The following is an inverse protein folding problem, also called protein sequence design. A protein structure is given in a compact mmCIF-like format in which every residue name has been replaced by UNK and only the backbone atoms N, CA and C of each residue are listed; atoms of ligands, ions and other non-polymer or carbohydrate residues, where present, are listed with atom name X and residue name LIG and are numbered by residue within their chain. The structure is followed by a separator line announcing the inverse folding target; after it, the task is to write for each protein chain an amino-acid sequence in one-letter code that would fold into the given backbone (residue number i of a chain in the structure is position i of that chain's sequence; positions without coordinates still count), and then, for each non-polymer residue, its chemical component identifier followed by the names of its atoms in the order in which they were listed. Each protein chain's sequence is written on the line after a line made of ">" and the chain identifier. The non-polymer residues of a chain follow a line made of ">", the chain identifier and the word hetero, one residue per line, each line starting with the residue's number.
data_IF_700170027098
#
_entry.id   IF_700170027098
#
_cell.length_a   1.000
_cell.length_b   1.000
_cell.length_c   1.000
_cell.angle_alpha   90.00
_cell.angle_beta   90.00
_cell.angle_gamma   90.00
#
_symmetry.space_group_name_H-M   'P 1'
#
loop_
_entity.id
_entity.type
_entity.pdbx_description
1 polymer ?
#
# COMPACT_ATOMS: atom_id res chain seq x y z
N UNK A 1 3.46 15.59 -15.12
CA UNK A 1 2.69 14.97 -14.53
C UNK A 1 2.26 15.10 -13.34
N UNK A 2 1.56 16.20 -12.49
CA UNK A 2 0.74 15.60 -11.18
C UNK A 2 0.31 14.28 -10.64
N UNK A 3 1.33 13.26 -10.36
CA UNK A 3 0.36 12.08 -9.80
C UNK A 3 -0.23 12.27 -8.55
N UNK A 4 -1.64 11.71 -8.80
CA UNK A 4 -2.54 12.29 -7.67
C UNK A 4 -2.13 10.95 -6.69
N UNK A 5 -0.89 10.66 -6.33
CA UNK A 5 -0.58 9.67 -5.30
C UNK A 5 -0.90 9.92 -4.13
N UNK A 6 -0.89 9.29 -2.90
CA UNK A 6 -0.93 9.49 -1.46
C UNK A 6 0.16 8.89 -1.00
N UNK A 7 0.80 9.14 -0.28
CA UNK A 7 2.05 8.30 0.60
C UNK A 7 1.85 8.34 2.03
N UNK A 8 2.23 7.38 2.94
CA UNK A 8 1.41 6.97 4.21
C UNK A 8 2.72 6.52 5.14
N UNK A 9 2.41 7.36 6.73
CA UNK A 9 3.82 7.08 7.31
C UNK A 9 2.47 6.74 8.61
N UNK A 10 2.93 5.78 9.28
CA UNK A 10 2.75 5.14 10.40
C UNK A 10 3.57 4.83 11.47
N UNK A 11 3.16 5.79 12.45
CA UNK A 11 4.34 5.89 13.55
C UNK A 11 4.00 4.79 15.25
N UNK A 12 4.81 4.33 15.86
CA UNK A 12 4.46 3.97 16.60
C UNK A 12 4.55 5.03 17.72
N UNK A 13 3.25 5.15 18.60
CA UNK A 13 3.34 6.49 19.68
C UNK A 13 4.15 6.41 20.79
N UNK A 14 4.52 5.14 20.87
CA UNK A 14 5.38 5.05 22.14
C UNK A 14 7.53 5.32 22.30
N UNK A 15 7.60 4.87 20.46
CA UNK A 15 8.56 4.73 20.21
C UNK A 15 9.70 6.14 19.38
N UNK A 16 8.05 6.59 18.54
CA UNK A 16 8.63 7.38 17.56
C UNK A 16 9.13 6.41 15.93
N UNK A 17 9.36 5.53 15.98
CA UNK A 17 9.71 4.52 14.91
C UNK A 17 8.42 4.55 13.96
N UNK A 18 8.40 4.60 13.07
CA UNK A 18 7.90 4.94 11.89
C UNK A 18 7.79 4.10 10.38
N UNK A 19 7.06 3.64 9.75
CA UNK A 19 7.12 3.05 8.62
C UNK A 19 6.19 3.66 7.66
N UNK A 20 7.19 4.09 6.04
CA UNK A 20 6.90 4.60 4.95
C UNK A 20 6.06 3.60 4.46
N UNK A 21 5.10 4.31 3.42
CA UNK A 21 3.78 3.35 2.49
C UNK A 21 4.37 3.94 1.31
N UNK A 22 4.54 3.41 0.67
CA UNK A 22 5.31 4.00 -1.05
C UNK A 22 5.43 5.15 -1.14
N UNK A 23 6.40 6.01 -0.90
CA UNK A 23 7.35 7.07 -0.05
C UNK A 23 7.38 7.50 -1.47
N UNK A 24 6.50 8.09 -2.74
CA UNK A 24 7.05 8.50 -4.05
C UNK A 24 7.30 10.16 -3.75
N UNK A 25 6.85 10.58 -2.75
CA UNK A 25 7.18 12.06 -2.34
C UNK A 25 8.16 12.09 -1.14
N UNK A 26 9.27 11.40 -1.21
CA UNK A 26 10.13 11.06 -0.09
C UNK A 26 10.26 12.88 0.58
N UNK A 27 10.46 13.49 -0.21
CA UNK A 27 10.81 14.55 0.50
C UNK A 27 9.88 15.11 1.70
N UNK A 28 8.74 15.19 0.96
CA UNK A 28 7.38 15.49 2.00
C UNK A 28 7.19 14.42 2.85
N UNK A 29 7.87 12.72 2.65
CA UNK A 29 7.81 11.78 3.76
C UNK A 29 8.86 12.06 5.07
N UNK A 30 9.96 12.27 4.38
CA UNK A 30 10.72 13.11 5.28
C UNK A 30 10.58 14.38 6.35
N UNK A 31 10.34 15.03 5.51
CA UNK A 31 9.77 16.84 6.38
C UNK A 31 8.87 16.18 7.67
N UNK A 32 7.86 15.65 6.90
CA UNK A 32 6.81 15.15 7.81
C UNK A 32 7.23 14.15 9.24
N UNK A 33 7.78 13.29 8.84
CA UNK A 33 8.29 12.59 9.87
C UNK A 33 9.26 13.36 10.95
N UNK A 34 10.20 14.00 10.35
CA UNK A 34 11.19 14.99 11.41
C UNK A 34 10.39 16.00 12.30
N UNK A 35 9.16 16.76 11.28
CA UNK A 35 8.44 17.77 12.35
C UNK A 35 7.64 17.31 13.53
N UNK A 36 7.36 15.44 13.39
CA UNK A 36 7.05 14.73 14.00
C UNK A 36 7.88 14.02 15.05
N UNK A 37 8.67 14.07 15.04
CA UNK A 37 9.67 13.60 15.81
C UNK A 37 9.67 12.11 15.15
N UNK A 38 9.26 11.46 14.32
CA UNK A 38 9.58 10.11 14.11
C UNK A 38 10.89 9.63 12.81
N UNK A 39 11.39 8.74 13.09
CA UNK A 39 12.35 7.68 12.88
C UNK A 39 11.58 6.66 11.64
N UNK A 40 12.10 7.18 10.48
CA UNK A 40 11.64 6.10 9.07
C UNK A 40 12.65 4.89 9.78
N UNK A 41 12.53 3.48 9.94
CA UNK A 41 12.55 2.64 9.84
C UNK A 41 12.70 1.35 8.80
N UNK A 42 11.22 1.55 8.36
CA UNK A 42 11.42 0.77 7.37
C UNK A 42 10.19 1.31 5.85
N UNK A 43 10.84 1.27 5.11
CA UNK A 43 9.71 1.28 3.92
C UNK A 43 8.59 -0.21 3.59
N UNK A 44 7.27 0.33 3.31
CA UNK A 44 6.64 -0.74 2.46
C UNK A 44 5.48 -0.32 1.16
N UNK A 45 6.72 -1.16 0.18
CA UNK A 45 5.82 -1.08 -0.51
C UNK A 45 4.76 -2.45 -1.14
N UNK A 46 3.70 -1.79 -1.66
CA UNK A 46 2.08 -2.09 -1.88
C UNK A 46 2.40 -2.83 -3.15
N UNK A 47 2.98 -2.41 -4.55
CA UNK A 47 3.27 -3.18 -5.46
C UNK A 47 4.90 -2.39 -6.20
N UNK A 48 4.86 -3.20 -7.14
CA UNK A 48 6.11 -2.78 -7.89
C UNK A 48 6.23 -0.96 -8.91
N UNK A 49 5.41 -0.81 -9.00
CA UNK A 49 5.26 0.23 -10.26
C UNK A 49 5.90 1.57 -9.42
N UNK A 50 6.57 2.30 -10.34
CA UNK A 50 7.37 3.11 -9.87
C UNK A 50 7.22 4.23 -9.81
N UNK A 51 5.44 4.69 -9.47
CA UNK A 51 4.80 5.86 -9.04
C UNK A 51 5.14 5.29 -7.29
N UNK A 52 4.82 4.36 -6.69
CA UNK A 52 5.40 3.83 -5.76
C UNK A 52 6.13 3.65 -5.05
N UNK A 53 7.70 3.21 -5.61
CA UNK A 53 8.70 2.60 -5.64
C UNK A 53 10.00 4.15 -5.90
N UNK A 54 9.25 4.65 -6.26
CA UNK A 54 9.87 5.93 -7.03
C UNK A 54 11.08 6.55 -6.09
N UNK A 55 10.56 6.78 -4.63
CA UNK A 55 11.33 7.15 -3.64
C UNK A 55 12.20 6.60 -2.94
N UNK A 56 12.00 5.56 -2.96
CA UNK A 56 12.85 4.27 -2.02
C UNK A 56 14.26 4.71 -1.69
N UNK A 57 15.03 4.96 -2.73
CA UNK A 57 16.58 4.85 -2.95
C UNK A 57 17.07 6.30 -1.59
N UNK A 58 15.96 7.40 -1.93
CA UNK A 58 16.55 8.46 -1.22
C UNK A 58 15.35 8.08 0.33
N UNK A 59 15.10 7.94 0.55
CA UNK A 59 14.36 7.62 1.61
C UNK A 59 15.44 6.60 2.38
N UNK A 60 16.18 5.34 2.18
CA UNK A 60 16.93 4.62 2.42
C UNK A 60 18.19 5.58 2.40
N UNK A 61 18.59 6.31 1.50
CA UNK A 61 19.61 6.77 1.63
C UNK A 61 19.88 8.23 3.05
N UNK A 62 18.60 8.33 3.18
CA UNK A 62 18.42 9.59 4.03
C UNK A 62 18.29 8.92 5.61
N UNK A 63 17.86 7.70 5.91
CA UNK A 63 17.49 7.02 7.14
C UNK A 63 18.33 5.61 7.53
N UNK A 64 18.56 4.99 6.37
CA UNK A 64 18.91 3.70 6.30
C UNK A 64 17.94 2.31 6.92
N UNK A 65 16.19 3.00 6.47
CA UNK A 65 14.95 2.06 6.37
C UNK A 65 15.45 0.65 5.78
N UNK A 66 14.97 0.01 5.96
CA UNK A 66 15.10 -1.31 5.53
C UNK A 66 13.85 -1.61 4.59
N UNK A 67 13.88 -1.81 2.98
CA UNK A 67 12.74 -1.79 2.59
C UNK A 67 12.23 -3.49 2.66
N UNK A 68 10.99 -3.41 2.42
CA UNK A 68 9.76 -4.35 2.66
C UNK A 68 8.99 -4.60 1.86
N UNK A 69 8.74 -5.49 1.05
CA UNK A 69 7.55 -5.64 -0.38
C UNK A 69 7.03 -7.43 -0.06
N UNK A 70 5.86 -8.00 -0.71
CA UNK A 70 5.64 -9.27 -1.51
C UNK A 70 6.82 -10.01 -1.66
N UNK A 71 6.84 -11.17 -1.22
CA UNK A 71 8.27 -11.84 -1.97
C UNK A 71 7.93 -12.16 -2.98
N UNK A 72 7.21 -11.89 -4.38
CA UNK A 72 6.85 -12.31 -5.12
C UNK A 72 7.53 -10.75 -6.24
N UNK A 73 7.63 -10.02 -5.62
CA UNK A 73 8.08 -8.04 -6.04
C UNK A 73 9.45 -8.73 -5.79
N UNK A 74 10.47 -9.27 -5.45
CA UNK A 74 12.07 -9.94 -5.60
C UNK A 74 11.85 -10.28 -7.56
N UNK A 75 13.45 -9.26 -7.86
CA UNK A 75 13.23 -8.86 -9.04
C UNK A 75 13.02 -8.27 -9.75
N UNK A 76 11.61 -7.41 -9.14
CA UNK A 76 10.57 -6.23 -9.74
C UNK A 76 11.55 -5.16 -8.92
N UNK A 77 11.18 -5.33 -7.62
CA UNK A 77 11.74 -4.40 -6.93
C UNK A 77 13.01 -3.84 -6.72
N UNK A 78 13.96 -3.15 -6.72
CA UNK A 78 15.50 -3.50 -6.33
C UNK A 78 15.62 -2.90 -5.10
N UNK A 79 16.57 -3.91 -4.02
CA UNK A 79 17.06 -3.58 -2.43
C UNK A 79 16.19 -4.29 -1.84
N UNK A 80 15.00 -5.12 -1.85
CA UNK A 80 14.14 -5.84 -0.82
C UNK A 80 14.77 -6.66 -0.10
N UNK A 81 15.27 -5.74 1.42
CA UNK A 81 15.66 -6.52 2.46
C UNK A 81 14.66 -7.85 3.27
N UNK A 82 13.20 -7.50 3.19
CA UNK A 82 12.33 -8.59 3.71
C UNK A 82 11.22 -8.75 2.51
N UNK A 83 11.10 -9.90 1.98
CA UNK A 83 10.28 -10.12 1.55
C UNK A 83 8.71 -10.86 2.26
N UNK A 84 7.55 -10.47 1.83
CA UNK A 84 6.58 -10.58 2.45
C UNK A 84 5.51 -12.13 2.18
N UNK A 85 4.57 -12.96 3.22
CA UNK A 85 3.77 -13.52 2.28
C UNK A 85 2.50 -12.99 2.85
N UNK A 86 0.97 -13.37 2.67
CA UNK A 86 0.18 -13.04 3.45
C UNK A 86 0.15 -14.15 4.80
N UNK A 87 -0.34 -13.31 5.87
CA UNK A 87 -0.17 -13.38 7.23
C UNK A 87 1.06 -13.26 8.10
N UNK A 88 1.78 -13.01 7.15
CA UNK A 88 3.13 -11.85 8.02
C UNK A 88 2.69 -10.90 8.85
N UNK A 89 3.04 -10.34 9.45
CA UNK A 89 3.26 -9.24 10.62
C UNK A 89 4.32 -8.50 10.33
N UNK A 90 4.13 -7.19 10.38
CA UNK A 90 5.04 -5.96 10.38
C UNK A 90 5.05 -5.28 11.69
N UNK A 91 5.78 -5.43 11.82
CA UNK A 91 6.12 -4.16 13.47
C UNK A 91 6.78 -3.08 13.38
N UNK A 92 5.82 -1.90 13.89
CA UNK A 92 6.56 -0.58 14.00
C UNK A 92 6.36 -0.32 15.46
N UNK A 93 8.38 -0.20 16.07
CA UNK A 93 8.27 0.11 17.28
C UNK A 93 7.38 -1.17 18.20
N UNK A 94 6.80 -0.50 19.53
CA UNK A 94 6.46 -1.58 20.22
C UNK A 94 4.82 -1.78 19.94
N UNK A 95 4.21 -1.19 19.26
CA UNK A 95 2.93 -1.22 19.70
C UNK A 95 1.66 -1.18 18.48
N UNK A 96 2.46 -1.16 16.90
CA UNK A 96 1.94 -0.55 15.79
C UNK A 96 2.31 -2.01 15.38
N UNK A 97 1.46 -2.98 14.19
CA UNK A 97 1.25 -3.85 13.93
C UNK A 97 0.55 -4.30 12.74
N UNK A 98 1.04 -4.42 11.34
CA UNK A 98 0.22 -4.55 10.20
C UNK A 98 -0.01 -5.94 9.72
N UNK A 99 -0.88 -6.78 9.84
CA UNK A 99 -0.91 -7.75 8.74
C UNK A 99 -0.46 -7.60 7.27
N UNK A 100 0.24 -8.37 7.22
CA UNK A 100 0.01 -8.82 5.11
C UNK A 100 -0.90 -9.70 5.00
N UNK A 101 -1.68 -8.65 4.12
CA UNK A 101 -2.73 -9.70 2.62
C UNK A 101 -2.48 -9.64 1.17
N UNK A 102 -2.66 -11.05 1.00
CA UNK A 102 -2.35 -11.26 -0.59
C UNK A 102 -3.45 -10.05 -1.27
N UNK A 103 -3.54 -9.52 -1.96
CA UNK A 103 -4.78 -8.36 -2.75
C UNK A 103 -4.64 -8.70 -4.03
N UNK A 104 -4.73 -9.97 -5.11
CA UNK A 104 -4.15 -10.46 -6.51
C UNK A 104 -5.15 -9.37 -7.02
N UNK A 105 -5.02 -8.61 -8.21
CA UNK A 105 -6.11 -8.11 -8.97
C UNK A 105 -4.92 -6.89 -9.60
N UNK A 106 -4.54 -5.87 -9.40
CA UNK A 106 -4.12 -4.65 -9.70
C UNK A 106 -2.66 -5.10 -10.34
N UNK A 107 -2.02 -5.88 -9.34
CA UNK A 107 -1.10 -6.68 -10.20
C UNK A 107 -1.31 -7.92 -9.83
N UNK A 108 -0.43 -9.26 -10.30
CA UNK A 108 -0.19 -10.77 -9.85
C UNK A 108 0.87 -10.59 -8.46
N UNK A 109 1.22 -9.09 -8.06
CA UNK A 109 2.14 -9.13 -6.78
C UNK A 109 1.85 -8.03 -5.68
N UNK A 110 0.25 -8.15 -5.55
CA UNK A 110 -0.15 -6.55 -4.67
C UNK A 110 -0.21 -7.00 -3.40
N UNK A 111 0.81 -6.35 -2.69
CA UNK A 111 0.63 -6.64 -0.94
C UNK A 111 -0.40 -5.19 -0.33
N UNK A 112 -0.97 -5.81 0.77
CA UNK A 112 -1.99 -4.70 1.61
C UNK A 112 -2.19 -4.81 2.43
N UNK A 113 -1.09 -3.50 3.57
CA UNK A 113 -0.87 -4.19 4.96
C UNK A 113 -2.33 -3.38 5.68
N UNK A 114 -2.32 -4.33 6.61
CA UNK A 114 -3.93 -4.14 7.48
C UNK A 114 -3.43 -3.88 8.94
N UNK A 115 -4.11 -3.23 10.05
CA UNK A 115 -3.55 -3.05 11.26
C UNK A 115 -4.26 -4.63 12.36
N UNK A 116 -3.44 -5.41 13.04
CA UNK A 116 -3.45 -6.71 13.30
C UNK A 116 -5.31 -6.42 14.83
N UNK A 117 -5.13 -5.46 15.04
CA UNK A 117 -6.06 -5.30 16.53
C UNK A 117 -6.48 -4.07 16.09
N UNK A 118 -6.84 -3.18 15.24
CA UNK A 118 -7.52 -2.37 15.06
C UNK A 118 -8.56 -2.42 13.34
N UNK A 119 -9.59 -1.75 13.91
CA UNK A 119 -10.74 -1.85 12.42
C UNK A 119 -9.55 -0.93 11.40
N UNK A 120 -8.44 -0.48 10.84
CA UNK A 120 -7.96 1.03 10.48
C UNK A 120 -6.27 0.19 9.86
N UNK A 121 -6.10 0.66 8.74
CA UNK A 121 -6.64 0.59 7.73
C UNK A 121 -6.38 -0.18 6.79
N UNK A 122 -6.75 0.19 5.56
CA UNK A 122 -6.63 -1.18 4.05
C UNK A 122 -6.03 -0.08 3.42
N UNK A 123 -4.81 -0.35 2.35
CA UNK A 123 -4.14 0.01 1.84
C UNK A 123 -4.63 -0.03 0.70
N UNK A 124 -5.68 0.27 -0.28
CA UNK A 124 -6.28 -0.67 -1.70
C UNK A 124 -5.76 0.47 -2.58
N UNK A 125 -4.79 0.03 -4.05
CA UNK A 125 -4.96 0.34 -5.19
C UNK A 125 -6.28 -0.39 -5.63
N UNK A 126 -6.85 -1.44 -5.20
CA UNK A 126 -7.68 -2.04 -6.11
C UNK A 126 -9.17 -1.26 -6.61
N UNK A 127 -9.53 -0.67 -5.93
CA UNK A 127 -10.83 0.21 -6.17
C UNK A 127 -10.41 0.67 -7.92
N UNK A 128 -9.69 1.18 -8.33
CA UNK A 128 -9.75 1.36 -10.30
C UNK A 128 -9.83 0.45 -11.02
N UNK A 129 -9.92 -1.24 -10.45
CA UNK A 129 -10.42 -1.74 -11.77
C UNK A 129 -11.75 -1.92 -11.72
N UNK A 130 -12.60 -1.55 -10.79
CA UNK A 130 -14.01 -1.93 -10.41
C UNK A 130 -14.59 -1.48 -11.47
N UNK A 131 -14.16 -0.12 -12.58
CA UNK A 131 -14.74 0.34 -13.13
C UNK A 131 -14.34 -0.03 -14.78
N UNK A 132 -14.19 -0.53 -14.76
CA UNK A 132 -13.50 -0.81 -16.52
C UNK A 132 -13.94 -2.22 -17.29
N UNK A 133 -14.42 -1.83 -18.22
CA UNK A 133 -14.90 -3.19 -19.18
C UNK A 133 -13.89 -4.06 -19.79
N UNK A 134 -13.60 -4.97 -19.13
CA UNK A 134 -12.35 -5.87 -19.65
C UNK A 134 -12.71 -6.04 -21.63
N UNK A 135 -11.43 -5.78 -21.90
CA UNK A 135 -11.88 -6.01 -23.82
C UNK A 135 -10.66 -6.73 -23.74
N UNK A 136 -10.20 -7.15 -23.25
CA UNK A 136 -9.31 -8.47 -23.42
C UNK A 136 -9.28 -9.70 -21.97
N UNK A 137 -8.81 -10.97 -22.48
CA UNK A 137 -8.85 -12.02 -21.77
C UNK A 137 -8.05 -11.81 -20.34
N UNK A 138 -6.97 -11.36 -20.41
CA UNK A 138 -6.18 -10.53 -19.33
C UNK A 138 -6.58 -9.91 -18.57
N UNK A 139 -7.38 -8.63 -19.13
CA UNK A 139 -8.20 -7.75 -18.01
C UNK A 139 -9.38 -8.70 -17.46
N UNK A 140 -9.99 -9.37 -18.50
CA UNK A 140 -11.08 -10.55 -17.39
C UNK A 140 -10.55 -11.57 -15.79
N UNK A 141 -9.32 -11.98 -16.55
CA UNK A 141 -8.40 -12.24 -15.55
C UNK A 141 -8.08 -11.63 -14.30
N UNK A 142 -7.61 -10.41 -14.58
CA UNK A 142 -7.41 -9.55 -13.76
C UNK A 142 -8.92 -9.36 -12.64
N UNK A 143 -10.09 -8.55 -13.60
CA UNK A 143 -11.05 -8.64 -12.77
C UNK A 143 -11.45 -9.77 -12.08
N UNK A 144 -11.59 -10.66 -12.71
CA UNK A 144 -11.94 -12.11 -11.90
C UNK A 144 -11.08 -12.42 -10.50
N UNK A 145 -9.74 -12.33 -10.72
CA UNK A 145 -8.98 -12.06 -9.68
C UNK A 145 -9.12 -11.27 -8.29
N UNK A 146 -9.37 -10.00 -9.05
CA UNK A 146 -9.79 -8.68 -8.14
C UNK A 146 -11.16 -9.14 -7.63
N UNK A 147 -12.32 -9.60 -7.81
CA UNK A 147 -13.55 -9.91 -7.51
C UNK A 147 -13.59 -10.89 -6.22
N UNK A 148 -12.61 -11.59 -6.80
CA UNK A 148 -12.62 -12.90 -5.83
C UNK A 148 -11.72 -12.09 -4.31
N UNK A 149 -11.00 -11.29 -4.67
CA UNK A 149 -9.90 -10.64 -3.36
C UNK A 149 -11.08 -9.96 -2.61
N UNK A 150 -12.18 -9.25 -3.32
CA UNK A 150 -12.73 -8.02 -2.81
C UNK A 150 -13.87 -9.71 -1.96
N UNK A 151 -14.51 -10.40 -2.75
CA UNK A 151 -16.04 -10.55 -1.98
C UNK A 151 -15.27 -12.00 -0.40
N UNK A 152 -13.91 -12.58 -1.01
CA UNK A 152 -13.28 -13.75 -0.21
C UNK A 152 -12.20 -12.52 0.99
N UNK A 153 -12.38 -11.40 0.88
CA UNK A 153 -11.06 -10.91 2.19
C UNK A 153 -11.60 -9.62 2.51
N UNK A 154 -11.67 -8.45 1.03
CA UNK A 154 -12.33 -6.95 1.87
C UNK A 154 -13.71 -6.84 2.22
N UNK A 155 -14.67 -7.36 1.93
CA UNK A 155 -15.76 -7.61 2.27
C UNK A 155 -16.32 -7.79 3.06
N UNK A 156 -15.36 -8.81 4.12
CA UNK A 156 -15.66 -9.39 5.13
C UNK A 156 -14.56 -8.62 6.39
N UNK A 157 -13.98 -7.32 5.98
CA UNK A 157 -13.68 -6.44 6.93
C UNK A 157 -14.70 -5.94 7.63
N UNK A 158 -14.45 -5.18 8.71
CA UNK A 158 -15.48 -4.82 9.58
C UNK A 158 -15.88 -3.71 8.97
N UNK A 159 -17.12 -3.22 9.00
CA UNK A 159 -17.70 -1.84 8.72
C UNK A 159 -16.95 -0.65 8.92
N UNK A 160 -16.41 -0.60 10.29
CA UNK A 160 -15.65 0.72 10.65
C UNK A 160 -14.12 0.29 9.93
N UNK A 161 -13.83 -0.36 9.13
CA UNK A 161 -12.42 -0.24 8.44
C UNK A 161 -11.90 0.96 7.38
N UNK A 162 -11.27 1.82 7.79
CA UNK A 162 -11.04 2.80 7.12
C UNK A 162 -10.31 2.43 6.21
N UNK A 163 -10.83 3.09 4.69
CA UNK A 163 -9.30 2.63 3.51
C UNK A 163 -8.97 3.84 3.14
N UNK A 164 -7.44 3.51 2.88
CA UNK A 164 -6.19 4.82 2.66
C UNK A 164 -5.71 4.42 0.99
N UNK A 165 -6.25 5.17 0.21
CA UNK A 165 -6.27 4.28 -1.20
C UNK A 165 -4.41 5.10 -1.93
N UNK A 166 -4.22 4.23 -2.89
CA UNK A 166 -2.77 4.52 -3.31
C UNK A 166 -2.91 6.07 -4.06
N UNK A 167 -4.48 6.30 -4.38
CA UNK A 167 -4.31 7.24 -5.42
C UNK A 167 -6.03 8.18 -4.97
N UNK A 168 -5.71 9.48 -5.28
CA UNK A 168 -6.84 9.96 -5.58
C UNK A 168 -7.83 10.18 -6.60
N UNK A 169 -8.39 8.91 -7.11
CA UNK A 169 -9.16 8.53 -7.86
C UNK A 169 -10.32 8.80 -7.62
N UNK A 170 -11.71 9.18 -6.59
CA UNK A 170 -12.80 9.45 -5.75
C UNK A 170 -13.70 10.23 -6.69
N UNK A 171 -13.30 10.99 -7.21
CA UNK A 171 -14.36 12.03 -8.09
C UNK A 171 -14.15 11.90 -9.15
N UNK A 172 -13.38 11.24 -9.89
CA UNK A 172 -13.50 10.69 -11.42
C UNK A 172 -14.26 9.23 -11.31
N UNK A 173 -13.77 8.49 -10.47
CA UNK A 173 -14.65 7.54 -10.34
C UNK A 173 -16.57 7.45 -9.90
N UNK A 174 -16.59 8.55 -9.20
CA UNK A 174 -18.40 8.82 -8.54
C UNK A 174 -18.31 9.37 -10.31
N UNK A 175 -17.48 9.95 -10.88
CA UNK A 175 -18.50 10.76 -11.96
C UNK A 175 -18.62 10.07 -13.09
N UNK A 176 -18.12 8.59 -13.32
CA UNK A 176 -17.98 7.58 -14.36
C UNK A 176 -19.77 7.04 -13.80
N UNK A 177 -19.84 6.44 -12.61
CA UNK A 177 -21.25 5.94 -11.91
C UNK A 177 -22.12 6.58 -12.20
N UNK A 178 -22.22 7.91 -12.16
CA UNK A 178 -23.59 8.73 -12.12
C UNK A 178 -23.62 9.32 -13.46
N UNK A 179 -22.66 8.89 -15.05
CA UNK A 179 -23.47 9.09 -16.23
C UNK A 179 -23.64 8.23 -16.92
N UNK A 180 -23.74 6.77 -16.27
CA UNK A 180 -24.19 5.13 -16.80
C UNK A 180 -25.81 5.56 -16.33
#
# INVERSE_FOLDING_TARGET
>A
MHTENFNYLIACPETGEALAIDPLDYGKCLSKAKDKGWEITQILNTHEHGDHTGGNHAVIEATGAKLIAHENAQGKIEGIDQGLKSGDVVKVGKSAELLALDTPGHTMSPYMPTFKKQTLPLYSQAIHYLMLEPETVAEEDILKNFMKTFVSQLEKLADNTLIYPGHDYITNNLGFYFRS
#
